data_IF_848749233881
#
_entry.id   IF_848749233881
#
_cell.length_a   1.000
_cell.length_b   1.000
_cell.length_c   1.000
_cell.angle_alpha   90.00
_cell.angle_beta   90.00
_cell.angle_gamma   90.00
#
_symmetry.space_group_name_H-M   'P 1'
#
loop_
_entity.id
_entity.type
_entity.pdbx_description
1 polymer ?
#
# COMPACT_ATOMS: atom_id res chain seq x y z
N UNK A 1 -12.32 -21.90 14.17
CA UNK A 1 -11.79 -21.02 13.80
C UNK A 1 -10.67 -20.43 13.83
N UNK A 2 -9.52 -19.72 12.19
CA UNK A 2 -8.81 -19.31 12.04
C UNK A 2 -8.74 -18.52 13.17
N UNK A 3 -8.02 -17.85 14.08
CA UNK A 3 -7.96 -16.82 15.05
C UNK A 3 -6.61 -15.96 14.57
N UNK A 4 -6.19 -15.99 14.55
CA UNK A 4 -4.58 -15.38 13.84
C UNK A 4 -4.50 -15.10 12.14
N UNK A 5 -4.48 -14.54 12.13
CA UNK A 5 -4.06 -13.62 10.61
C UNK A 5 -2.63 -14.37 10.07
N UNK A 6 -1.54 -14.52 11.04
CA UNK A 6 -0.62 -15.60 10.70
C UNK A 6 -0.20 -16.72 10.36
N UNK A 7 -1.47 -17.00 10.66
CA UNK A 7 -1.74 -18.59 9.91
C UNK A 7 -2.34 -18.41 8.63
N UNK A 8 -2.98 -17.31 7.79
CA UNK A 8 -3.40 -17.07 7.06
C UNK A 8 -2.21 -17.47 5.35
N UNK A 9 -2.76 -18.25 4.59
CA UNK A 9 -1.85 -18.51 3.77
C UNK A 9 -2.32 -17.45 2.81
N UNK A 10 -1.74 -16.19 1.87
CA UNK A 10 -1.80 -15.05 0.83
C UNK A 10 -1.39 -15.92 -0.40
N UNK A 11 -2.07 -15.38 -1.43
CA UNK A 11 -1.29 -15.46 -2.89
C UNK A 11 -1.03 -14.38 -3.46
N UNK A 12 -0.10 -14.08 -4.26
CA UNK A 12 -0.28 -12.35 -5.17
C UNK A 12 -1.27 -12.83 -6.33
N UNK A 13 -2.32 -12.01 -6.28
CA UNK A 13 -2.78 -11.82 -7.70
C UNK A 13 -2.52 -10.79 -8.29
N UNK A 14 -2.37 -11.49 -9.85
CA UNK A 14 -1.76 -10.39 -11.13
C UNK A 14 -3.02 -9.13 -11.08
N UNK A 15 -1.98 -7.90 -11.17
CA UNK A 15 -2.87 -6.38 -11.61
C UNK A 15 -3.30 -6.39 -12.67
N UNK A 16 -4.17 -6.30 -13.50
CA UNK A 16 -4.50 -6.12 -14.86
C UNK A 16 -5.32 -5.29 -14.95
N UNK A 17 -5.73 -4.50 -13.94
CA UNK A 17 -6.83 -3.35 -14.21
C UNK A 17 -5.67 -2.18 -14.45
N UNK A 18 -5.74 -1.53 -15.78
CA UNK A 18 -5.60 -0.27 -16.22
C UNK A 18 -5.55 1.24 -15.27
N UNK A 19 -6.16 1.05 -14.48
CA UNK A 19 -6.34 2.53 -13.39
C UNK A 19 -5.43 2.07 -12.69
N UNK A 20 -5.08 0.84 -11.95
CA UNK A 20 -4.31 0.60 -11.14
C UNK A 20 -2.70 0.75 -11.66
N UNK A 21 -2.40 0.24 -13.34
CA UNK A 21 -1.36 0.16 -13.55
C UNK A 21 -0.55 1.44 -13.77
N UNK A 22 -1.30 2.49 -14.80
CA UNK A 22 -1.38 3.64 -15.56
C UNK A 22 -0.52 4.42 -13.92
N UNK A 23 -1.62 4.33 -12.54
CA UNK A 23 -0.82 5.21 -11.79
C UNK A 23 0.56 4.80 -11.15
N UNK A 24 0.67 3.55 -11.58
CA UNK A 24 1.98 2.62 -10.58
C UNK A 24 3.05 3.09 -12.36
N UNK A 25 2.93 3.05 -13.45
CA UNK A 25 3.82 3.32 -14.52
C UNK A 25 4.13 4.59 -14.65
N UNK A 26 3.03 5.45 -14.15
CA UNK A 26 3.36 7.43 -14.16
C UNK A 26 4.44 7.69 -12.96
N UNK A 27 4.11 6.94 -11.67
CA UNK A 27 5.03 7.48 -10.71
C UNK A 27 6.10 6.65 -11.22
N UNK A 28 6.66 5.77 -11.53
CA UNK A 28 7.78 4.55 -11.62
C UNK A 28 8.39 5.34 -12.45
N UNK A 29 8.10 6.44 -13.36
CA UNK A 29 8.74 7.17 -14.41
C UNK A 29 8.94 8.42 -14.38
N UNK A 30 8.56 8.82 -13.15
CA UNK A 30 8.62 10.35 -12.26
C UNK A 30 9.67 9.91 -11.53
N UNK A 31 9.47 8.96 -10.61
CA UNK A 31 10.51 8.73 -9.63
C UNK A 31 11.94 8.53 -9.87
N UNK A 32 13.10 8.70 -9.53
CA UNK A 32 14.46 8.68 -10.15
C UNK A 32 15.00 7.31 -9.47
N UNK A 33 14.95 7.73 -7.66
CA UNK A 33 15.61 6.74 -7.14
C UNK A 33 14.97 6.00 -6.35
N UNK A 34 13.45 5.58 -7.07
CA UNK A 34 12.39 5.56 -6.14
C UNK A 34 11.70 4.62 -7.04
N UNK A 35 10.22 4.16 -6.51
CA UNK A 35 9.52 3.51 -6.97
C UNK A 35 8.07 3.59 -6.42
N UNK A 36 7.03 2.77 -6.90
CA UNK A 36 5.81 2.27 -6.42
C UNK A 36 5.49 1.23 -6.55
N UNK A 37 5.23 0.13 -5.39
CA UNK A 37 5.50 -1.04 -5.38
C UNK A 37 4.04 -1.10 -4.93
N UNK A 38 3.19 -1.83 -5.86
CA UNK A 38 1.75 -1.92 -5.63
C UNK A 38 1.78 -4.06 -5.80
N UNK A 39 1.24 -4.22 -4.62
CA UNK A 39 0.90 -5.94 -4.46
C UNK A 39 -0.26 -5.86 -3.88
N UNK A 40 -0.94 -6.75 -5.32
CA UNK A 40 -2.54 -7.35 -4.18
C UNK A 40 -2.36 -8.78 -3.85
N UNK A 41 -2.86 -8.96 -2.64
CA UNK A 41 -2.77 -10.30 -1.52
C UNK A 41 -3.98 -11.21 -1.76
N UNK A 42 -4.63 -11.81 -2.19
CA UNK A 42 -5.83 -12.69 -1.78
C UNK A 42 -5.61 -13.50 -0.75
N UNK A 43 -6.20 -13.50 0.88
CA UNK A 43 -5.95 -14.61 1.28
C UNK A 43 -6.97 -16.12 0.60
N UNK A 44 -6.34 -17.26 1.03
CA UNK A 44 -6.71 -18.56 0.56
C UNK A 44 -7.69 -19.05 1.40
N UNK A 45 -7.82 -18.51 2.25
CA UNK A 45 -8.87 -18.63 2.99
C UNK A 45 -10.28 -17.73 2.97
N UNK A 46 -11.57 -17.67 2.92
CA UNK A 46 -12.29 -16.90 3.35
C UNK A 46 -12.19 -16.79 4.75
N UNK A 47 -11.93 -15.47 5.08
CA UNK A 47 -11.90 -14.94 6.55
C UNK A 47 -12.87 -13.66 6.14
N UNK A 48 -13.99 -13.98 7.47
CA UNK A 48 -14.85 -13.18 7.54
C UNK A 48 -14.16 -12.16 8.80
N UNK A 49 -13.47 -11.29 8.09
CA UNK A 49 -12.52 -10.07 8.62
C UNK A 49 -14.11 -8.78 9.20
N UNK A 50 -14.05 -9.58 10.17
CA UNK A 50 -15.19 -8.59 11.30
C UNK A 50 -14.01 -7.35 11.45
N UNK A 51 -14.22 -6.35 10.75
CA UNK A 51 -13.28 -4.96 10.92
C UNK A 51 -13.25 -4.94 12.63
N UNK A 52 -12.29 -5.48 13.24
CA UNK A 52 -12.13 -5.37 14.07
C UNK A 52 -12.27 -4.34 15.01
N UNK A 53 -12.31 -4.56 16.30
CA UNK A 53 -11.95 -3.34 17.02
C UNK A 53 -10.89 -2.52 17.43
N UNK A 54 -9.54 -3.46 17.15
CA UNK A 54 -8.41 -3.28 16.86
C UNK A 54 -7.78 -3.40 15.80
N UNK A 55 -7.71 -2.52 14.36
CA UNK A 55 -6.88 -2.80 13.28
C UNK A 55 -5.99 -2.48 12.91
N UNK A 56 -5.13 -1.69 13.89
CA UNK A 56 -3.82 -1.78 14.43
C UNK A 56 -2.97 -2.90 14.43
N UNK A 57 -3.59 -3.56 15.35
CA UNK A 57 -2.91 -5.54 15.69
C UNK A 57 -2.86 -6.05 14.67
N UNK A 58 -4.36 -5.77 14.11
CA UNK A 58 -4.66 -6.61 12.51
C UNK A 58 -3.10 -6.48 11.46
N UNK A 59 -2.89 -4.78 11.08
CA UNK A 59 -2.37 -4.47 10.86
C UNK A 59 -0.39 -4.87 10.95
N UNK A 60 -0.21 -5.09 12.07
CA UNK A 60 0.80 -5.56 13.14
C UNK A 60 1.03 -6.75 12.32
N UNK A 61 0.11 -7.61 12.65
CA UNK A 61 0.25 -9.39 12.53
C UNK A 61 0.91 -9.42 10.74
N UNK A 62 0.00 -8.81 10.01
CA UNK A 62 0.05 -9.10 8.58
C UNK A 62 1.38 -8.47 7.81
N UNK A 63 1.96 -6.91 8.39
CA UNK A 63 3.11 -6.39 8.09
C UNK A 63 4.34 -7.35 8.49
N UNK A 64 4.38 -8.28 10.13
CA UNK A 64 5.59 -9.10 10.50
C UNK A 64 4.75 -10.73 10.24
N UNK A 65 3.72 -10.99 9.32
CA UNK A 65 3.75 -12.28 8.51
C UNK A 65 4.76 -12.92 7.77
N UNK A 66 5.29 -14.16 8.36
CA UNK A 66 6.31 -14.67 7.47
C UNK A 66 6.02 -15.34 6.00
N UNK A 67 4.72 -15.15 5.29
CA UNK A 67 4.26 -15.32 4.30
C UNK A 67 4.31 -14.19 3.69
N UNK A 68 3.94 -12.80 4.38
CA UNK A 68 4.43 -11.31 3.47
C UNK A 68 5.83 -11.22 2.86
N UNK A 69 6.73 -11.57 3.79
CA UNK A 69 8.49 -11.75 3.14
C UNK A 69 8.61 -12.68 2.35
N UNK A 70 8.10 -13.73 1.80
CA UNK A 70 7.91 -15.06 1.40
C UNK A 70 7.65 -13.89 0.07
N UNK A 71 6.31 -13.55 -0.24
CA UNK A 71 5.32 -13.17 -1.12
C UNK A 71 6.12 -12.12 -1.74
N UNK A 72 6.79 -10.90 -0.76
CA UNK A 72 7.37 -9.93 -1.68
C UNK A 72 8.89 -9.65 -1.19
N UNK A 73 9.62 -10.33 -1.35
CA UNK A 73 10.75 -10.26 -0.99
C UNK A 73 11.70 -9.15 -1.08
N UNK A 74 11.27 -8.60 -1.95
CA UNK A 74 12.32 -7.06 -1.85
C UNK A 74 11.87 -6.23 -0.90
N UNK A 75 10.61 -6.36 -0.34
CA UNK A 75 10.34 -5.22 0.80
C UNK A 75 10.98 -5.75 2.53
N UNK A 76 11.44 -7.45 2.09
CA UNK A 76 12.25 -7.53 3.71
C UNK A 76 11.22 -7.38 5.07
N UNK A 77 10.38 -7.09 5.72
CA UNK A 77 9.91 -6.74 6.35
C UNK A 77 10.90 -6.89 7.56
N UNK A 78 11.04 -6.09 8.38
CA UNK A 78 11.57 -6.12 9.91
C UNK A 78 11.28 -7.32 10.93
N UNK A 79 12.37 -7.59 11.55
CA UNK A 79 11.47 -8.75 12.31
C UNK A 79 13.05 -8.81 13.44
N UNK A 80 11.90 -7.83 14.82
CA UNK A 80 10.90 -7.52 15.35
C UNK A 80 10.44 -6.60 14.46
N UNK A 81 9.00 -5.81 14.27
CA UNK A 81 8.54 -4.56 13.53
C UNK A 81 8.62 -3.99 15.11
N UNK A 82 9.09 -2.43 14.54
CA UNK A 82 9.54 -1.54 15.17
C UNK A 82 8.69 -1.05 16.35
N UNK A 83 9.14 -0.50 17.40
CA UNK A 83 7.85 -0.70 18.24
C UNK A 83 7.13 0.79 18.28
N UNK A 84 7.39 1.41 17.77
CA UNK A 84 7.18 3.51 17.20
C UNK A 84 6.27 2.93 15.89
N UNK A 85 6.31 1.93 15.50
CA UNK A 85 5.33 1.85 14.09
C UNK A 85 4.10 2.50 14.31
N UNK A 86 3.87 3.58 13.79
CA UNK A 86 2.60 4.24 13.49
C UNK A 86 1.43 3.82 12.73
N UNK A 87 0.17 3.56 12.75
CA UNK A 87 -0.81 3.28 12.08
C UNK A 87 -2.02 3.78 11.83
N UNK A 88 -2.24 4.72 11.32
CA UNK A 88 -3.28 5.75 11.13
C UNK A 88 -3.89 5.83 9.88
N UNK A 89 -5.36 5.60 10.77
CA UNK A 89 -6.93 5.06 9.89
C UNK A 89 -6.94 6.18 8.64
N UNK A 90 -6.93 5.50 7.89
CA UNK A 90 -7.66 6.76 6.22
C UNK A 90 -9.36 7.50 5.65
N UNK A 91 -9.37 7.85 5.47
CA UNK A 91 -10.92 7.63 4.87
C UNK A 91 -10.18 7.85 3.35
N UNK A 92 -11.50 7.32 2.38
CA UNK A 92 -11.09 6.98 1.36
C UNK A 92 -10.99 8.71 0.47
N UNK A 93 -11.32 9.53 1.13
CA UNK A 93 -10.83 11.28 0.24
C UNK A 93 -9.30 11.83 0.91
N UNK A 94 -9.36 10.94 1.79
CA UNK A 94 -7.93 11.41 2.33
C UNK A 94 -6.76 10.37 1.49
N UNK A 95 -6.93 8.89 1.12
CA UNK A 95 -5.81 8.04 0.24
C UNK A 95 -6.35 8.41 -1.16
N UNK A 96 -7.71 9.02 -1.46
CA UNK A 96 -7.50 9.61 -3.23
C UNK A 96 -6.62 11.21 -2.80
N UNK A 97 -6.31 11.48 -1.89
CA UNK A 97 -5.58 12.90 -1.68
C UNK A 97 -3.84 12.28 -1.72
N UNK A 98 -3.58 11.40 -0.88
CA UNK A 98 -1.91 10.49 -0.98
C UNK A 98 -1.53 9.87 -2.13
N UNK A 99 -2.51 9.53 -3.12
CA UNK A 99 -2.28 9.09 -4.73
C UNK A 99 -2.16 10.46 -5.56
N UNK A 100 -2.96 11.55 -5.24
CA UNK A 100 -2.73 13.08 -6.03
C UNK A 100 -1.22 13.18 -5.13
N UNK A 101 -0.67 13.49 -4.53
CA UNK A 101 0.72 13.70 -4.21
C UNK A 101 1.28 13.19 -5.14
N UNK A 102 1.40 11.24 -4.61
CA UNK A 102 2.52 10.49 -5.72
C UNK A 102 2.08 10.77 -6.88
N UNK A 103 1.41 11.17 -7.44
CA UNK A 103 1.36 11.64 -9.15
C UNK A 103 1.37 13.09 -9.35
N UNK A 104 1.51 13.95 -8.50
CA UNK A 104 2.51 15.30 -8.92
C UNK A 104 3.23 15.43 -7.91
N UNK A 105 3.95 14.23 -7.23
CA UNK A 105 4.98 14.69 -6.92
C UNK A 105 6.32 14.68 -7.70
N UNK A 106 6.48 15.90 -8.23
CA UNK A 106 8.15 16.30 -9.33
C UNK A 106 9.04 15.09 -8.41
N UNK A 107 9.62 14.43 -9.09
CA UNK A 107 11.05 13.94 -9.03
C UNK A 107 11.90 15.31 -9.40
N UNK A 108 13.11 15.29 -8.51
CA UNK A 108 14.17 16.47 -8.44
C UNK A 108 14.43 16.50 -10.06
N UNK A 109 14.17 15.93 -10.99
CA UNK A 109 14.48 15.45 -12.38
C UNK A 109 13.56 15.17 -12.95
N UNK A 110 12.10 15.01 -12.97
CA UNK A 110 11.25 14.26 -14.40
C UNK A 110 9.88 15.24 -14.07
N UNK A 111 9.48 15.85 -14.56
CA UNK A 111 8.21 16.30 -14.86
C UNK A 111 7.33 15.18 -14.62
N UNK A 112 6.34 15.68 -13.77
CA UNK A 112 5.15 14.91 -13.68
C UNK A 112 4.08 14.60 -15.14
N UNK A 113 4.08 13.26 -15.21
CA UNK A 113 2.97 13.51 -16.51
C UNK A 113 1.41 13.57 -16.03
N UNK A 114 1.12 13.99 -15.12
CA UNK A 114 -0.24 14.64 -14.28
C UNK A 114 0.06 16.00 -14.36
N UNK A 115 -0.95 16.85 -14.62
CA UNK A 115 -0.94 18.41 -14.52
C UNK A 115 -2.56 17.94 -13.01
N UNK A 116 -2.27 19.36 -12.03
CA UNK A 116 -3.50 19.43 -11.24
C UNK A 116 -4.42 18.89 -11.55
N UNK A 117 -5.05 19.11 -12.81
CA UNK A 117 -6.21 18.91 -13.45
C UNK A 117 -6.87 17.17 -13.51
N UNK A 118 -6.01 16.62 -13.76
CA UNK A 118 -5.72 15.31 -14.24
C UNK A 118 -5.57 14.24 -12.93
N UNK A 119 -4.54 14.60 -12.59
CA UNK A 119 -4.08 13.97 -10.74
C UNK A 119 -5.33 13.70 -9.89
N UNK A 120 -6.28 14.75 -9.62
CA UNK A 120 -7.81 14.11 -8.79
C UNK A 120 -8.40 12.72 -9.51
N UNK A 121 -8.51 13.07 -10.86
CA UNK A 121 -9.40 11.95 -11.43
C UNK A 121 -8.61 10.59 -11.40
N UNK A 122 -7.25 10.90 -11.90
CA UNK A 122 -6.75 9.27 -12.35
C UNK A 122 -6.84 8.62 -10.54
N UNK A 123 -6.53 9.63 -9.98
CA UNK A 123 -6.19 9.07 -8.31
C UNK A 123 -7.77 8.68 -7.59
N UNK A 124 -9.31 9.01 -7.80
CA UNK A 124 -10.49 8.63 -7.86
C UNK A 124 -10.66 7.34 -8.92
N UNK A 125 -9.91 7.21 -10.07
CA UNK A 125 -10.38 5.96 -11.00
C UNK A 125 -9.30 5.00 -10.04
N UNK A 126 -8.12 4.96 -9.32
CA UNK A 126 -7.60 4.43 -8.94
C UNK A 126 -7.56 3.69 -7.57
N UNK A 127 -8.40 4.29 -6.54
CA UNK A 127 -8.87 3.92 -5.83
C UNK A 127 -10.44 3.36 -5.81
N UNK A 128 -11.38 3.64 -6.79
CA UNK A 128 -12.13 2.82 -7.25
C UNK A 128 -11.86 1.48 -7.63
N UNK A 129 -10.78 1.60 -8.52
CA UNK A 129 -10.03 -0.07 -8.65
C UNK A 129 -9.52 -0.91 -7.55
N UNK A 130 -9.36 0.06 -6.26
CA UNK A 130 -8.87 -0.80 -5.08
C UNK A 130 -9.75 -1.22 -4.56
N UNK A 131 -11.13 -0.62 -4.18
CA UNK A 131 -12.43 -0.56 -3.57
C UNK A 131 -13.42 -1.05 -4.16
N UNK A 132 -13.46 -0.53 -4.97
CA UNK A 132 -14.67 -1.01 -5.45
C UNK A 132 -16.17 -0.71 -4.88
N UNK A 133 -17.57 -1.19 -5.03
CA UNK A 133 -18.44 -1.28 -3.62
C UNK A 133 -18.31 -1.90 -2.30
N UNK A 134 -16.62 -2.56 -2.18
CA UNK A 134 -16.87 -3.24 -1.18
C UNK A 134 -16.73 -2.24 0.21
N UNK A 135 -16.87 -3.27 1.51
CA UNK A 135 -16.62 -2.48 2.37
C UNK A 135 -14.71 -2.32 2.63
N UNK A 136 -14.08 -1.86 2.81
CA UNK A 136 -12.61 -1.40 2.98
C UNK A 136 -12.67 -0.74 4.04
N UNK A 137 -11.43 -0.98 4.44
CA UNK A 137 -10.29 -0.52 5.75
C UNK A 137 -9.40 0.23 4.85
N UNK A 138 -8.96 1.31 5.37
CA UNK A 138 -7.73 2.18 4.62
C UNK A 138 -6.27 2.49 5.84
N UNK A 139 -5.38 2.57 5.85
CA UNK A 139 -4.41 2.59 6.67
C UNK A 139 -2.94 3.49 6.07
N UNK A 140 -2.33 4.26 6.76
CA UNK A 140 -1.04 4.62 6.60
C UNK A 140 -0.70 4.26 7.68
N UNK A 141 1.15 3.58 7.32
CA UNK A 141 1.79 3.00 8.00
C UNK A 141 2.91 4.24 7.73
N UNK A 142 3.38 4.81 9.06
CA UNK A 142 4.12 5.76 9.27
C UNK A 142 5.45 5.01 9.68
N UNK A 143 6.43 4.95 9.21
CA UNK A 143 7.46 4.19 9.76
C UNK A 143 8.62 3.39 8.65
N UNK A 144 9.54 3.39 9.11
CA UNK A 144 10.10 2.30 8.60
C UNK A 144 10.16 0.94 9.03
N UNK A 145 9.64 0.31 8.36
CA UNK A 145 9.35 -1.15 8.64
C UNK A 145 10.25 -2.35 7.91
N UNK A 146 9.97 -2.11 6.76
CA UNK A 146 11.00 -3.34 6.21
C UNK A 146 12.15 -2.25 5.51
N UNK A 147 13.87 -3.32 5.28
CA UNK A 147 14.56 -2.88 5.04
C UNK A 147 14.55 -2.07 3.41
N UNK A 148 13.58 -2.42 2.73
CA UNK A 148 13.63 -1.25 1.22
C UNK A 148 13.34 0.47 1.72
N UNK A 149 12.80 0.31 3.08
CA UNK A 149 13.05 1.78 3.25
C UNK A 149 13.94 2.45 3.69
N UNK A 150 15.35 1.47 4.01
CA UNK A 150 16.33 2.07 4.25
C UNK A 150 16.93 3.15 3.44
N UNK A 151 17.76 3.57 4.39
CA UNK A 151 18.43 5.15 3.72
C UNK A 151 17.63 6.12 3.33
N UNK A 152 16.69 5.89 3.46
CA UNK A 152 15.67 6.72 2.73
C UNK A 152 15.04 7.92 4.41
N UNK A 153 15.57 8.78 3.80
CA UNK A 153 15.53 10.26 4.89
C UNK A 153 14.09 11.40 4.70
N UNK A 154 12.99 10.89 3.35
CA UNK A 154 11.97 12.16 2.70
C UNK A 154 10.91 11.69 2.58
N UNK A 155 10.87 10.88 1.80
CA UNK A 155 9.26 10.58 0.96
C UNK A 155 9.12 8.62 0.83
N UNK A 156 8.85 8.03 1.90
CA UNK A 156 8.20 6.94 2.41
C UNK A 156 6.58 6.78 2.61
N UNK A 157 5.72 6.25 2.26
CA UNK A 157 4.72 6.27 2.54
C UNK A 157 4.08 4.73 2.04
N UNK A 158 3.72 4.18 3.19
CA UNK A 158 3.15 3.11 3.22
C UNK A 158 1.52 2.65 3.24
N UNK A 159 0.88 2.51 2.35
CA UNK A 159 -0.41 2.36 1.94
C UNK A 159 -1.20 0.92 2.30
N UNK A 160 -2.00 0.72 3.09
CA UNK A 160 -2.83 -0.50 3.23
C UNK A 160 -4.59 -0.63 2.98
N UNK A 161 -4.74 -1.07 1.94
CA UNK A 161 -6.37 -1.10 1.79
C UNK A 161 -6.68 -2.80 1.66
N UNK A 162 -7.69 -2.64 2.83
CA UNK A 162 -7.97 -4.36 2.45
C UNK A 162 -9.59 -4.22 2.56
N UNK A 163 -10.20 -5.04 2.21
CA UNK A 163 -11.73 -5.30 1.95
C UNK A 163 -12.01 -7.17 2.77
N UNK A 164 -13.04 -7.39 2.00
CA UNK A 164 -13.32 -8.76 2.53
C UNK A 164 -12.82 -9.95 1.41
N UNK A 165 -12.32 -9.44 0.51
CA UNK A 165 -11.60 -10.70 -0.33
C UNK A 165 -9.62 -10.25 -0.62
N UNK A 166 -9.48 -8.85 -0.55
CA UNK A 166 -8.59 -8.59 -0.74
C UNK A 166 -7.40 -7.65 -0.23
N UNK A 167 -6.10 -7.79 -0.04
CA UNK A 167 -5.44 -6.94 0.73
C UNK A 167 -4.54 -6.20 -0.01
N UNK A 168 -4.62 -5.03 -0.56
CA UNK A 168 -3.62 -4.20 -1.14
C UNK A 168 -2.41 -3.71 -0.58
N UNK A 169 -1.24 -3.83 -0.43
CA UNK A 169 0.22 -3.20 -0.06
C UNK A 169 0.58 -2.03 -1.23
N UNK A 170 0.62 -1.34 -0.51
CA UNK A 170 1.16 0.31 -1.81
C UNK A 170 2.22 0.83 -0.80
N UNK A 171 3.33 0.85 -1.75
CA UNK A 171 4.78 1.07 -0.70
C UNK A 171 5.52 2.11 -1.71
N UNK A 172 5.53 3.61 -1.84
CA UNK A 172 6.24 4.20 -2.47
C UNK A 172 7.44 4.78 -1.23
N UNK A 173 8.41 5.31 -2.28
CA UNK A 173 9.30 5.58 -1.77
C UNK A 173 10.23 6.83 -3.25
N UNK A 174 10.54 7.85 -2.66
CA UNK A 174 11.38 8.85 -3.48
C UNK A 174 13.18 8.63 -2.84
N UNK A 175 13.89 8.64 -3.05
CA UNK A 175 15.46 9.20 -2.83
C UNK A 175 15.79 10.50 -3.42
N UNK A 176 16.32 11.58 -3.27
CA UNK A 176 17.26 12.72 -3.71
C UNK A 176 18.26 11.81 -4.10
#
# INVERSE_FOLDING_TARGET
MINDISDIAYRIEEISDTRITLVRDAVNRTFRNGGLLIRCLRPTLSIDYAFSAAPNDYIRRFLSCPALARLVPELQPMTPLPNDLTIVPLGRYTLEGEIVQLLLANGMYADSEFDVRMAPSAATNFVDALIGDSKSSVHRVDSHWADWFDGIEWNSITLIVYTDRKWWLICAFDTD
#
